data_IF_991444151378
#
_entry.id   IF_991444151378
#
_cell.length_a   1.000
_cell.length_b   1.000
_cell.length_c   1.000
_cell.angle_alpha   90.00
_cell.angle_beta   90.00
_cell.angle_gamma   90.00
#
_symmetry.space_group_name_H-M   'P 1'
#
loop_
_entity.id
_entity.type
_entity.pdbx_description
1 polymer ?
#
# COMPACT_ATOMS: atom_id res chain seq x y z
N UNK A 1 -12.85 15.36 10.75
CA UNK A 1 -11.60 14.67 10.70
C UNK A 1 -10.24 14.37 10.63
N UNK A 2 -9.43 14.66 10.49
CA UNK A 2 -8.36 14.48 9.12
C UNK A 2 -7.84 13.37 9.53
N UNK A 3 -7.80 11.94 8.50
CA UNK A 3 -6.86 11.05 8.53
C UNK A 3 -5.63 11.04 8.57
N UNK A 4 -4.94 10.20 9.80
CA UNK A 4 -3.49 10.09 9.44
C UNK A 4 -3.01 9.31 9.04
N UNK A 5 -2.07 8.79 8.21
CA UNK A 5 -1.81 7.55 7.01
C UNK A 5 -0.25 7.37 6.88
N UNK A 6 0.36 6.27 6.88
CA UNK A 6 1.49 5.97 6.75
C UNK A 6 1.55 5.29 5.04
N UNK A 7 2.26 5.09 4.30
CA UNK A 7 2.53 4.23 3.39
C UNK A 7 3.59 3.79 4.01
N UNK A 8 3.69 2.41 3.61
CA UNK A 8 5.09 1.79 3.72
C UNK A 8 5.42 0.64 2.26
N UNK A 9 6.39 0.03 2.50
CA UNK A 9 6.73 -1.15 1.64
C UNK A 9 7.48 -1.97 2.16
N UNK A 10 7.41 -3.23 1.85
CA UNK A 10 7.58 -4.10 2.09
C UNK A 10 8.06 -5.33 1.11
N UNK A 11 9.22 -5.85 0.59
CA UNK A 11 9.53 -7.23 -0.12
C UNK A 11 9.93 -7.89 0.77
N UNK A 12 9.36 -9.29 0.01
CA UNK A 12 9.72 -10.39 0.11
C UNK A 12 9.93 -11.27 -1.10
N UNK A 13 10.04 -12.83 -1.04
CA UNK A 13 10.60 -13.89 -2.16
C UNK A 13 9.95 -15.12 -2.20
N UNK A 14 9.25 -15.83 -3.26
CA UNK A 14 9.28 -17.28 -2.99
C UNK A 14 10.21 -17.75 -3.84
N UNK A 15 10.64 -18.86 -3.12
CA UNK A 15 11.58 -19.54 -3.37
C UNK A 15 12.82 -19.29 -3.65
N UNK A 16 13.33 -17.84 -4.94
CA UNK A 16 14.30 -17.11 -5.19
C UNK A 16 14.34 -15.89 -4.85
N UNK A 17 15.25 -15.49 -4.62
CA UNK A 17 15.68 -13.54 -4.29
C UNK A 17 15.69 -12.65 -5.92
N UNK A 18 15.34 -13.80 -6.71
CA UNK A 18 15.34 -13.30 -8.27
C UNK A 18 13.71 -12.75 -8.62
N UNK A 19 13.18 -13.68 -7.62
CA UNK A 19 11.90 -13.48 -7.85
C UNK A 19 10.96 -12.82 -6.97
N UNK A 20 11.29 -11.61 -6.65
CA UNK A 20 11.20 -10.46 -5.32
C UNK A 20 9.35 -9.88 -5.59
N UNK A 21 8.98 -9.94 -4.35
CA UNK A 21 7.40 -9.32 -4.57
C UNK A 21 7.42 -8.53 -3.80
N UNK A 22 6.72 -7.54 -4.29
CA UNK A 22 6.75 -6.00 -3.31
C UNK A 22 5.58 -5.81 -3.47
N UNK A 23 5.28 -5.64 -1.60
CA UNK A 23 3.81 -5.41 -1.13
C UNK A 23 3.71 -3.71 -0.38
N UNK A 24 3.08 -2.95 -1.37
CA UNK A 24 2.76 -1.55 -0.91
C UNK A 24 1.50 -1.64 -0.56
N UNK A 25 1.51 -0.82 0.93
CA UNK A 25 0.31 -0.61 1.30
C UNK A 25 0.31 0.39 2.00
N UNK A 26 -0.92 1.29 2.48
CA UNK A 26 -1.04 2.44 3.06
C UNK A 26 -2.12 1.80 4.67
N UNK A 27 -1.56 2.56 5.41
CA UNK A 27 -2.56 2.42 7.09
C UNK A 27 -2.86 3.46 7.99
N UNK A 28 -3.76 3.50 8.70
CA UNK A 28 -4.08 4.14 9.41
C UNK A 28 -3.50 4.09 11.04
N UNK A 29 -2.51 5.73 10.93
CA UNK A 29 -1.58 5.44 11.85
C UNK A 29 -2.46 5.24 13.43
N UNK A 30 -3.76 5.59 13.58
CA UNK A 30 -4.59 5.83 14.67
C UNK A 30 -5.12 3.91 15.11
N UNK A 31 -5.63 3.50 13.73
CA UNK A 31 -6.44 2.54 14.09
C UNK A 31 -5.54 1.62 13.99
N UNK A 32 -4.40 1.66 13.00
CA UNK A 32 -3.31 0.40 12.41
C UNK A 32 -4.06 -0.75 11.34
N UNK A 33 -5.27 0.14 11.07
CA UNK A 33 -6.33 -0.61 10.10
C UNK A 33 -5.22 -0.48 8.47
N UNK A 34 -5.53 -1.33 7.88
CA UNK A 34 -4.90 -1.04 6.32
C UNK A 34 -6.03 -0.66 5.40
N UNK A 35 -6.24 0.58 4.94
CA UNK A 35 -6.91 1.24 4.15
C UNK A 35 -6.95 0.78 2.57
N UNK A 36 -5.38 0.37 1.83
CA UNK A 36 -5.35 0.20 0.45
C UNK A 36 -4.10 -0.75 0.21
N UNK A 37 -3.48 -1.78 -0.80
CA UNK A 37 -2.39 -2.65 -0.61
C UNK A 37 -2.65 -2.83 -2.12
N UNK A 38 -1.20 -2.75 -3.00
CA UNK A 38 -1.18 -3.85 -4.27
C UNK A 38 -0.02 -4.11 -4.05
N UNK A 39 0.00 -5.12 -5.01
CA UNK A 39 1.62 -5.60 -5.45
C UNK A 39 2.15 -5.34 -6.55
N UNK A 40 3.56 -4.71 -6.75
CA UNK A 40 4.15 -4.02 -7.97
C UNK A 40 5.39 -3.72 -7.64
N UNK A 41 6.43 -3.31 -8.53
CA UNK A 41 7.62 -3.14 -8.42
C UNK A 41 7.72 -1.85 -7.52
N UNK A 42 8.61 -1.91 -7.13
CA UNK A 42 9.41 -0.63 -6.91
C UNK A 42 9.59 0.66 -7.22
N UNK A 43 8.01 1.27 -8.07
CA UNK A 43 7.70 2.31 -8.86
C UNK A 43 7.01 3.28 -9.21
N UNK A 44 6.87 4.34 -9.55
CA UNK A 44 5.82 5.06 -9.83
C UNK A 44 4.45 4.76 -9.74
N UNK A 45 4.23 3.58 -10.81
CA UNK A 45 3.06 3.50 -11.75
C UNK A 45 2.58 2.18 -10.66
N UNK A 46 3.20 1.66 -9.33
CA UNK A 46 2.53 1.01 -8.26
C UNK A 46 1.99 2.42 -7.25
N UNK A 47 2.58 3.33 -7.33
CA UNK A 47 2.44 4.28 -6.03
C UNK A 47 0.81 4.61 -6.67
N UNK A 48 0.92 5.01 -8.55
CA UNK A 48 -0.12 5.74 -8.65
C UNK A 48 -1.80 4.55 -8.76
N UNK A 49 -1.24 3.58 -8.69
CA UNK A 49 -2.28 2.33 -8.99
C UNK A 49 -3.24 2.14 -7.35
N UNK A 50 -1.79 2.34 -5.91
CA UNK A 50 -1.91 2.16 -4.61
C UNK A 50 -3.49 3.65 -4.25
N UNK A 51 -3.00 4.82 -5.06
CA UNK A 51 -3.70 6.22 -5.01
C UNK A 51 -4.56 6.41 -5.18
N UNK A 52 -5.06 5.79 -7.17
CA UNK A 52 -6.17 5.29 -7.31
C UNK A 52 -6.97 4.20 -6.06
N UNK A 53 -6.66 3.23 -5.80
CA UNK A 53 -7.54 2.19 -4.48
C UNK A 53 -7.68 3.44 -3.40
N UNK A 54 -7.29 4.51 -3.32
CA UNK A 54 -7.29 4.98 -2.08
C UNK A 54 -8.33 6.55 -2.05
N UNK A 55 -8.28 6.21 -3.64
CA UNK A 55 -9.63 7.35 -4.25
C UNK A 55 -11.69 6.98 -3.96
N UNK A 56 -10.99 5.32 -4.01
CA UNK A 56 -12.26 4.87 -4.06
C UNK A 56 -12.54 4.60 -2.69
N UNK A 57 -12.02 4.69 -1.44
CA UNK A 57 -12.65 4.38 -0.43
C UNK A 57 -13.48 5.36 -0.07
N UNK A 58 -14.37 5.44 0.47
CA UNK A 58 -15.47 6.57 1.05
C UNK A 58 -14.53 7.30 2.71
N UNK A 59 -14.87 8.18 1.92
CA UNK A 59 -14.19 9.74 2.43
C UNK A 59 -14.71 9.88 4.23
N UNK A 60 -15.62 8.45 4.66
CA UNK A 60 -16.07 8.66 5.68
C UNK A 60 -15.98 7.16 6.79
N UNK A 61 -15.10 7.08 7.44
CA UNK A 61 -14.86 6.28 8.71
C UNK A 61 -14.35 7.36 9.95
#
# INVERSE_FOLDING_TARGET
MALICKLSQQWSFVGSKARQHWLWYVYNTKTGGVLAYTFGPRADETCRELRALLTLLPSAC
#
